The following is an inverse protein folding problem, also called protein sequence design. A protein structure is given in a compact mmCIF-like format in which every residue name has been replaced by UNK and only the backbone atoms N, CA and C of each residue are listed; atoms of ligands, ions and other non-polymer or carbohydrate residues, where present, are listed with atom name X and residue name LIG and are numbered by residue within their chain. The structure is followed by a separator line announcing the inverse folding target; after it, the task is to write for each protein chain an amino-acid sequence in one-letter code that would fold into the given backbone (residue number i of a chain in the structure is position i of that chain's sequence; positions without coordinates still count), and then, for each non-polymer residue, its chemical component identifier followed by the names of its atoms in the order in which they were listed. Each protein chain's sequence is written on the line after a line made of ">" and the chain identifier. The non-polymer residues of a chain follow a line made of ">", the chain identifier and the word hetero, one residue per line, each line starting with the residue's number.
data_IF_993130071244
#
_entry.id   IF_993130071244
#
_cell.length_a   1.000
_cell.length_b   1.000
_cell.length_c   1.000
_cell.angle_alpha   90.00
_cell.angle_beta   90.00
_cell.angle_gamma   90.00
#
_symmetry.space_group_name_H-M   'P 1'
#
loop_
_entity.id
_entity.type
_entity.pdbx_description
1 polymer ?
#
# COMPACT_ATOMS: atom_id res chain seq x y z
N UNK A 1 5.48 27.91 18.71
CA UNK A 1 4.97 27.30 17.70
C UNK A 1 3.91 26.89 18.76
N UNK A 2 2.62 27.50 17.94
CA UNK A 2 1.03 27.66 17.93
C UNK A 2 0.71 26.48 18.00
N UNK A 3 0.29 25.50 19.07
CA UNK A 3 -0.71 23.99 19.11
C UNK A 3 -1.60 24.09 17.76
N UNK A 4 -2.19 24.85 17.17
CA UNK A 4 -3.19 25.42 16.44
C UNK A 4 -2.46 24.96 14.99
N UNK A 5 -1.21 25.23 14.49
CA UNK A 5 0.13 24.98 13.61
C UNK A 5 -0.18 23.36 13.23
N UNK A 6 0.14 23.05 14.62
CA UNK A 6 -0.05 21.90 14.68
C UNK A 6 -0.54 20.83 14.34
N UNK A 7 -1.85 21.28 14.22
CA UNK A 7 -2.86 20.23 13.80
C UNK A 7 -3.66 20.83 11.97
N UNK A 8 -2.80 21.76 11.59
CA UNK A 8 -3.21 22.18 10.29
C UNK A 8 -2.41 21.26 9.43
N UNK A 9 -1.06 20.64 10.28
CA UNK A 9 -0.17 19.85 9.32
C UNK A 9 -0.84 18.29 9.42
N UNK A 10 -2.06 17.75 9.58
CA UNK A 10 -2.72 17.04 9.54
C UNK A 10 -2.83 16.78 8.19
N UNK A 11 -2.53 17.71 7.44
CA UNK A 11 -2.21 17.00 5.80
C UNK A 11 -3.33 16.62 4.86
N UNK A 12 -2.97 16.41 4.03
CA UNK A 12 -3.73 15.24 2.86
C UNK A 12 -3.42 13.69 2.87
N UNK A 13 -2.64 13.62 4.31
CA UNK A 13 -2.43 12.18 4.49
C UNK A 13 -3.20 11.18 4.61
N UNK A 14 -4.31 11.14 4.85
CA UNK A 14 -5.89 10.32 4.63
C UNK A 14 -6.24 10.18 3.21
N UNK A 15 -6.63 11.21 2.47
CA UNK A 15 -7.01 11.38 1.07
C UNK A 15 -5.82 11.15 0.36
N UNK A 16 -3.95 11.24 0.38
CA UNK A 16 -3.35 10.24 0.12
C UNK A 16 -3.27 8.91 0.09
N UNK A 17 -3.38 8.40 0.96
CA UNK A 17 -3.82 6.71 1.56
C UNK A 17 -4.71 6.02 0.62
N UNK A 18 -5.50 6.97 0.40
CA UNK A 18 -7.06 6.73 0.02
C UNK A 18 -6.80 6.80 -1.42
N UNK A 19 -6.17 7.97 -2.12
CA UNK A 19 -6.04 7.89 -3.40
C UNK A 19 -5.15 6.35 -4.21
N UNK A 20 -4.00 6.22 -3.15
CA UNK A 20 -3.03 5.03 -3.25
C UNK A 20 -3.74 3.83 -3.67
N UNK A 21 -4.60 3.68 -2.94
CA UNK A 21 -5.62 2.54 -2.48
C UNK A 21 -6.07 1.97 -3.58
N UNK A 22 -6.94 3.37 -4.21
CA UNK A 22 -7.68 3.61 -5.12
C UNK A 22 -6.95 3.45 -6.34
N UNK A 23 -5.56 3.64 -6.75
CA UNK A 23 -5.53 3.50 -7.94
C UNK A 23 -4.72 1.88 -8.05
N UNK A 24 -4.42 1.43 -6.97
CA UNK A 24 -3.99 -0.05 -6.83
C UNK A 24 -4.84 -1.00 -6.95
N UNK A 25 -6.34 -0.67 -6.59
CA UNK A 25 -7.56 -1.16 -6.44
C UNK A 25 -7.65 -0.97 -8.29
N UNK A 26 -7.73 0.04 -8.88
CA UNK A 26 -8.50 -0.10 -10.74
C UNK A 26 -7.38 -0.91 -11.44
N UNK A 27 -5.85 -0.51 -10.89
CA UNK A 27 -4.73 -1.58 -11.25
C UNK A 27 -5.07 -3.19 -11.42
N UNK A 28 -5.49 -3.77 -10.35
CA UNK A 28 -5.81 -4.94 -10.04
C UNK A 28 -6.88 -5.17 -10.91
N UNK A 29 -8.36 -4.73 -10.78
CA UNK A 29 -8.97 -4.85 -11.24
C UNK A 29 -9.19 -4.30 -13.06
N UNK A 30 -8.36 -3.75 -13.29
CA UNK A 30 -8.04 -3.34 -14.85
C UNK A 30 -9.25 -2.47 -14.93
N UNK A 31 -9.16 -1.38 -14.48
CA UNK A 31 -10.86 -0.89 -14.21
C UNK A 31 -10.49 0.59 -15.26
N UNK A 32 -10.50 0.62 -16.14
CA UNK A 32 -10.12 2.05 -17.13
C UNK A 32 -11.00 3.48 -16.76
N UNK A 33 -12.46 2.94 -16.30
CA UNK A 33 -13.66 4.00 -15.50
C UNK A 33 -12.96 4.47 -14.27
N UNK A 34 -12.04 3.73 -13.23
CA UNK A 34 -11.49 4.13 -12.30
C UNK A 34 -10.50 5.19 -12.64
N UNK A 35 -9.71 4.37 -13.18
CA UNK A 35 -8.44 5.08 -13.78
C UNK A 35 -8.34 6.39 -14.38
N UNK A 36 -9.82 6.62 -15.47
CA UNK A 36 -9.50 8.09 -15.56
C UNK A 36 -10.36 8.67 -14.63
N UNK A 37 -11.21 8.48 -13.87
CA UNK A 37 -12.04 9.09 -12.76
C UNK A 37 -10.20 9.79 -11.36
N UNK A 38 -9.73 8.76 -11.33
CA UNK A 38 -8.51 9.01 -10.71
C UNK A 38 -7.51 9.89 -11.53
N UNK A 39 -7.33 10.10 -12.98
CA UNK A 39 -6.21 10.67 -13.71
C UNK A 39 -7.03 12.02 -13.54
N UNK A 40 -8.39 12.36 -13.78
CA UNK A 40 -9.12 13.49 -13.72
C UNK A 40 -9.42 14.53 -12.36
N UNK A 41 -9.14 13.19 -11.23
CA UNK A 41 -8.80 13.90 -10.17
C UNK A 41 -7.87 14.84 -9.40
N UNK A 42 -6.71 13.86 -9.50
CA UNK A 42 -5.30 14.57 -9.47
C UNK A 42 -5.43 15.92 -10.74
N UNK A 43 -5.83 16.07 -12.55
CA UNK A 43 -5.80 17.10 -13.17
C UNK A 43 -6.24 17.70 -12.14
N UNK A 44 -7.56 18.12 -11.50
CA UNK A 44 -7.93 19.05 -11.12
C UNK A 44 -7.68 19.52 -10.12
N UNK A 45 -7.22 18.68 -9.17
CA UNK A 45 -6.62 19.12 -7.99
C UNK A 45 -5.20 19.04 -7.71
N UNK A 46 -4.71 18.93 -8.41
CA UNK A 46 -2.50 19.08 -8.92
C UNK A 46 -2.32 20.07 -7.72
N UNK A 47 -2.66 21.20 -8.15
CA UNK A 47 -2.57 23.01 -7.52
C UNK A 47 -2.50 22.41 -5.80
N UNK A 48 -3.78 22.38 -5.41
CA UNK A 48 -4.16 22.01 -4.20
C UNK A 48 -3.33 20.68 -3.28
N UNK A 49 -2.55 19.95 -3.96
CA UNK A 49 -2.07 19.04 -3.65
C UNK A 49 -0.74 19.34 -3.51
N UNK A 50 0.24 20.13 -4.77
CA UNK A 50 1.40 20.66 -4.59
C UNK A 50 1.40 21.83 -3.48
N UNK A 51 0.13 22.33 -2.98
CA UNK A 51 0.15 23.70 -2.31
C UNK A 51 -0.20 22.97 -0.68
N UNK A 52 -0.35 21.89 -0.01
CA UNK A 52 -1.00 21.93 1.06
C UNK A 52 -0.06 20.19 1.23
N UNK A 53 0.25 19.80 0.42
CA UNK A 53 1.12 18.42 0.96
C UNK A 53 2.05 18.85 1.49
N UNK A 54 2.69 17.98 2.78
CA UNK A 54 4.26 17.89 2.85
C UNK A 54 4.83 17.13 1.62
N UNK A 55 5.80 17.86 1.43
CA UNK A 55 7.03 18.10 0.11
C UNK A 55 8.05 16.54 0.11
N UNK A 56 7.97 16.18 1.17
CA UNK A 56 8.36 14.51 1.58
C UNK A 56 7.29 13.46 1.41
N UNK A 57 6.42 14.05 1.04
CA UNK A 57 4.81 12.93 0.75
C UNK A 57 4.56 12.81 -0.84
N UNK A 58 5.09 14.08 -1.16
CA UNK A 58 4.90 14.05 -2.80
C UNK A 58 5.29 12.98 -3.60
N UNK A 59 6.30 11.93 -3.48
CA UNK A 59 6.69 11.02 -3.76
C UNK A 59 5.27 9.96 -4.06
N UNK A 60 4.63 9.77 -2.76
CA UNK A 60 3.80 8.79 -2.92
C UNK A 60 2.71 9.03 -3.72
N UNK A 61 2.43 10.56 -4.04
CA UNK A 61 1.35 10.84 -5.21
C UNK A 61 1.69 10.70 -6.30
N UNK A 62 3.04 10.82 -6.91
CA UNK A 62 3.48 10.26 -8.07
C UNK A 62 3.35 8.35 -8.24
N UNK A 63 3.67 8.38 -7.21
CA UNK A 63 3.75 6.32 -7.56
C UNK A 63 2.35 6.09 -7.80
N UNK A 64 1.44 6.76 -6.87
CA UNK A 64 0.22 6.92 -6.93
C UNK A 64 -0.77 6.81 -8.96
N UNK A 65 -0.13 7.82 -9.26
CA UNK A 65 -0.13 8.17 -10.80
C UNK A 65 0.27 6.98 -11.99
N UNK A 66 1.61 6.53 -11.17
CA UNK A 66 2.56 5.60 -11.88
C UNK A 66 1.93 4.47 -11.84
N UNK A 67 1.02 3.66 -10.92
CA UNK A 67 0.29 2.35 -10.73
C UNK A 67 -0.67 2.75 -11.53
N UNK A 68 -1.41 3.96 -12.29
CA UNK A 68 -2.60 3.74 -13.37
C UNK A 68 -1.89 3.51 -15.03
N UNK A 69 -0.43 3.65 -14.54
CA UNK A 69 0.18 3.58 -16.23
C UNK A 69 -0.02 2.00 -16.84
N UNK A 70 -0.80 1.91 -17.90
CA UNK A 70 -1.06 0.64 -19.07
C UNK A 70 -2.75 1.13 -18.88
N UNK A 71 -3.46 1.32 -17.79
CA UNK A 71 -5.01 1.86 -18.20
C UNK A 71 -5.31 3.39 -18.60
N UNK A 72 -4.08 4.23 -18.19
CA UNK A 72 -4.07 5.33 -18.90
C UNK A 72 -2.90 5.81 -19.75
N UNK A 73 -3.63 6.27 -21.46
CA UNK A 73 -2.22 6.58 -22.21
C UNK A 73 -1.07 7.42 -21.29
N UNK A 74 -0.36 6.97 -21.75
CA UNK A 74 1.15 7.26 -21.88
C UNK A 74 1.13 8.88 -21.61
N UNK A 75 0.64 9.27 -22.57
CA UNK A 75 0.91 10.62 -22.74
C UNK A 75 0.12 11.69 -21.59
N UNK A 76 -1.36 11.09 -21.03
CA UNK A 76 -1.94 11.94 -19.91
C UNK A 76 -1.23 11.56 -18.53
N UNK A 77 -0.54 10.56 -18.27
CA UNK A 77 0.23 9.96 -17.20
C UNK A 77 1.50 10.73 -17.47
N UNK A 78 2.47 10.94 -18.45
CA UNK A 78 3.15 12.09 -18.43
C UNK A 78 3.02 13.63 -17.72
N UNK A 79 1.63 13.99 -18.42
CA UNK A 79 0.92 15.45 -18.11
C UNK A 79 0.78 15.40 -16.70
N UNK A 80 -0.24 13.98 -16.16
CA UNK A 80 -0.29 14.58 -15.17
C UNK A 80 0.83 14.31 -13.96
N UNK A 81 1.87 13.81 -14.20
CA UNK A 81 3.45 13.41 -13.69
C UNK A 81 4.21 15.15 -13.51
N UNK A 82 4.13 15.83 -14.69
CA UNK A 82 4.65 16.73 -15.15
C UNK A 82 3.53 18.14 -13.95
N UNK A 83 2.16 17.96 -13.85
CA UNK A 83 1.36 18.84 -13.64
C UNK A 83 1.80 18.75 -11.72
N UNK A 84 1.98 17.70 -10.97
CA UNK A 84 2.84 17.21 -9.99
C UNK A 84 4.21 17.74 -9.42
N UNK A 85 5.30 17.77 -10.54
CA UNK A 85 6.64 18.18 -10.18
C UNK A 85 6.80 19.31 -10.98
N UNK A 86 6.43 19.96 -11.90
CA UNK A 86 6.58 21.45 -12.55
C UNK A 86 6.42 22.42 -11.40
N UNK A 87 5.23 22.17 -10.00
CA UNK A 87 4.96 23.23 -9.30
C UNK A 87 5.84 23.32 -8.08
N UNK A 88 6.87 21.78 -8.14
CA UNK A 88 7.36 21.64 -6.75
C UNK A 88 8.46 22.27 -6.69
N UNK A 89 9.34 22.62 -7.91
CA UNK A 89 10.34 23.48 -8.55
C UNK A 89 10.49 24.59 -7.88
N UNK A 90 8.97 25.57 -8.31
CA UNK A 90 8.69 26.98 -7.99
C UNK A 90 9.17 27.31 -6.79
N UNK A 91 8.56 26.08 -5.78
CA UNK A 91 8.76 26.09 -4.23
C UNK A 91 9.44 25.88 -3.29
N UNK A 92 10.67 24.85 -4.29
CA UNK A 92 11.45 24.19 -2.88
C UNK A 92 12.98 24.83 -3.47
N UNK A 93 13.15 25.70 -4.52
CA UNK A 93 14.01 26.29 -5.19
C UNK A 93 15.27 25.80 -4.72
N UNK A 94 15.87 24.60 -4.98
CA UNK A 94 17.10 24.14 -4.50
C UNK A 94 16.94 22.50 -4.15
N UNK A 95 15.63 21.33 -4.24
CA UNK A 95 16.25 20.52 -4.72
C UNK A 95 16.28 20.44 -6.50
N UNK A 96 17.94 20.92 -6.75
CA UNK A 96 18.56 20.44 -7.91
C UNK A 96 18.49 18.81 -7.79
N UNK A 97 17.78 17.63 -8.10
CA UNK A 97 17.72 16.84 -8.66
C UNK A 97 18.60 17.06 -9.99
N UNK A 98 19.69 17.10 -10.06
CA UNK A 98 20.84 17.27 -11.16
C UNK A 98 20.13 16.61 -12.47
N UNK A 99 20.30 17.36 -13.44
CA UNK A 99 19.35 16.97 -14.68
C UNK A 99 19.43 15.50 -15.03
N UNK A 100 20.02 14.20 -14.58
CA UNK A 100 19.84 13.07 -15.10
C UNK A 100 20.23 12.29 -13.99
N UNK A 101 19.86 12.45 -12.81
CA UNK A 101 19.77 11.56 -11.33
C UNK A 101 18.78 10.79 -11.70
N UNK A 102 18.70 9.23 -12.53
CA UNK A 102 17.99 8.38 -12.47
C UNK A 102 16.76 8.31 -11.69
N UNK A 103 15.58 9.20 -11.58
CA UNK A 103 14.37 8.54 -11.01
C UNK A 103 14.02 7.15 -11.42
N UNK A 104 14.32 6.91 -12.65
CA UNK A 104 13.96 5.40 -12.51
C UNK A 104 14.89 4.57 -12.03
N UNK A 105 16.19 4.54 -11.64
CA UNK A 105 17.26 4.04 -10.70
C UNK A 105 17.20 4.21 -9.10
N UNK A 106 17.33 5.37 -8.43
CA UNK A 106 17.13 5.50 -6.99
C UNK A 106 16.04 5.06 -6.76
N UNK A 107 14.55 5.61 -7.56
CA UNK A 107 13.44 4.43 -7.48
C UNK A 107 14.25 3.03 -7.55
N UNK A 108 14.32 2.86 -6.53
CA UNK A 108 14.89 1.11 -6.22
C UNK A 108 13.51 0.83 -6.47
N UNK A 109 13.88 -0.19 -8.04
CA UNK A 109 12.64 -1.58 -8.30
C UNK A 109 11.58 -1.48 -7.38
N UNK A 110 10.90 -0.96 -6.73
CA UNK A 110 9.97 -1.20 -5.43
C UNK A 110 9.68 -2.74 -5.52
N UNK A 111 9.91 -3.39 -4.97
CA UNK A 111 9.77 -4.88 -5.53
C UNK A 111 8.45 -4.95 -5.94
N UNK A 112 8.30 -5.65 -7.46
CA UNK A 112 7.01 -6.14 -7.52
C UNK A 112 6.60 -7.10 -6.31
N UNK A 113 7.18 -7.18 -5.14
CA UNK A 113 6.19 -7.49 -4.18
C UNK A 113 5.21 -6.91 -3.31
N UNK A 114 4.73 -5.72 -3.72
CA UNK A 114 3.08 -4.59 -3.86
C UNK A 114 2.27 -5.31 -4.90
N UNK A 115 2.59 -5.43 -6.20
CA UNK A 115 2.03 -6.00 -7.20
C UNK A 115 1.88 -7.06 -7.07
N UNK A 116 2.82 -8.31 -6.51
CA UNK A 116 1.71 -9.45 -5.48
C UNK A 116 1.17 -8.92 -4.34
N UNK A 117 -0.23 -8.01 -5.05
CA UNK A 117 -0.89 -7.99 -4.21
C UNK A 117 -1.00 -10.18 -3.89
N UNK A 118 -0.61 -10.39 -2.71
CA UNK A 118 -1.77 -11.56 -1.77
C UNK A 118 -3.34 -11.29 -2.59
N UNK A 119 -3.61 -11.16 -3.79
CA UNK A 119 -4.03 -12.47 -4.37
C UNK A 119 -3.14 -13.90 -3.63
N UNK A 120 -3.59 -13.67 -2.08
CA UNK A 120 -3.74 -15.30 -1.39
C UNK A 120 -5.59 -15.12 -1.88
N UNK A 121 -5.46 -15.46 -3.28
CA UNK A 121 -6.51 -17.12 -3.40
C UNK A 121 -6.26 -17.68 -2.31
N UNK A 122 -7.60 -17.24 -1.41
CA UNK A 122 -7.82 -18.82 -0.93
C UNK A 122 -8.01 -19.60 -1.77
N UNK A 123 -7.11 -20.06 -2.54
CA UNK A 123 -7.21 -21.41 -3.11
C UNK A 123 -7.34 -21.87 -1.43
N UNK A 124 -8.80 -22.80 -1.23
CA UNK A 124 -8.80 -23.66 -0.08
C UNK A 124 -7.32 -24.19 -0.50
N UNK A 125 -7.00 -24.38 1.17
CA UNK A 125 -6.04 -25.70 0.67
C UNK A 125 -7.14 -26.51 1.00
N UNK A 126 -7.72 -27.51 0.39
CA UNK A 126 -8.34 -28.63 0.22
C UNK A 126 -6.79 -29.92 0.57
N UNK A 127 -6.44 -29.62 1.84
CA UNK A 127 -6.05 -30.43 2.66
C UNK A 127 -6.84 -31.69 2.73
N UNK A 128 -6.58 -32.36 2.09
CA UNK A 128 -7.35 -33.50 2.04
C UNK A 128 -7.11 -34.64 3.23
N UNK A 129 -8.17 -33.61 4.56
CA UNK A 129 -8.49 -34.15 5.79
C UNK A 129 -9.93 -35.00 5.22
N UNK A 130 -9.94 -36.17 5.47
CA UNK A 130 -10.91 -37.19 5.20
C UNK A 130 -12.19 -36.52 5.81
N UNK A 131 -12.62 -35.28 5.69
CA UNK A 131 -13.89 -34.95 6.17
C UNK A 131 -15.30 -35.85 5.69
N UNK A 132 -15.58 -36.68 6.96
CA UNK A 132 -17.05 -37.78 6.49
C UNK A 132 -18.05 -37.17 6.25
N UNK A 133 -18.19 -37.91 4.87
CA UNK A 133 -19.58 -36.63 4.24
C UNK A 133 -21.01 -36.80 4.86
N UNK A 134 -21.13 -37.25 5.87
CA UNK A 134 -22.52 -37.53 6.03
C UNK A 134 -22.96 -36.47 6.87
N UNK A 135 -22.62 -35.52 7.67
CA UNK A 135 -22.80 -34.60 8.68
C UNK A 135 -22.28 -33.10 8.24
N UNK A 136 -23.14 -32.75 6.74
CA UNK A 136 -22.82 -30.79 6.62
C UNK A 136 -24.28 -31.18 6.09
N UNK A 137 -25.16 -30.99 7.39
CA UNK A 137 -26.82 -30.07 7.01
C UNK A 137 -26.53 -28.65 6.19
N UNK A 138 -26.82 -28.53 5.18
CA UNK A 138 -26.70 -26.70 4.15
C UNK A 138 -27.51 -26.27 5.08
N UNK A 139 -26.86 -24.73 5.27
CA UNK A 139 -27.61 -24.01 5.85
C UNK A 139 -28.97 -23.33 4.78
N UNK A 140 -29.97 -22.87 5.25
CA UNK A 140 -31.16 -22.96 4.32
C UNK A 140 -30.70 -21.54 3.83
N UNK A 141 -30.86 -21.63 2.38
CA UNK A 141 -30.82 -20.31 1.72
C UNK A 141 -31.86 -19.65 1.43
N UNK A 142 -31.26 -18.18 2.77
CA UNK A 142 -32.53 -17.17 2.96
C UNK A 142 -32.79 -16.47 1.69
N UNK A 143 -33.95 -16.86 0.62
CA UNK A 143 -34.04 -15.48 -0.17
C UNK A 143 -34.05 -14.35 0.37
N UNK A 144 -34.10 -13.28 -0.56
CA UNK A 144 -34.06 -12.00 -0.07
C UNK A 144 -35.37 -11.61 -0.05
N UNK A 145 -36.16 -11.03 0.96
CA UNK A 145 -37.31 -10.86 1.25
C UNK A 145 -37.63 -9.05 0.70
N UNK A 146 -38.62 -8.87 0.30
CA UNK A 146 -39.05 -7.13 -0.26
C UNK A 146 -38.83 -6.55 0.89
N UNK A 147 -38.57 -5.18 1.01
CA UNK A 147 -37.68 -4.19 1.84
C UNK A 147 -39.31 -3.77 2.70
N UNK A 148 -40.36 -3.76 2.61
CA UNK A 148 -41.70 -3.26 3.03
C UNK A 148 -42.25 -4.24 3.99
N UNK A 149 -41.63 -4.92 4.79
CA UNK A 149 -42.00 -6.60 5.89
C UNK A 149 -40.62 -5.98 6.95
N UNK A 150 -40.20 -5.19 7.09
CA UNK A 150 -39.53 -5.01 8.66
C UNK A 150 -40.22 -4.34 9.68
N UNK A 151 -41.22 -5.37 10.35
CA UNK A 151 -41.59 -4.77 11.93
C UNK A 151 -40.88 -6.01 12.61
N UNK A 152 -39.58 -4.76 13.51
CA UNK A 152 -39.24 -4.72 14.43
C UNK A 152 -39.84 -5.71 15.83
N UNK A 153 -39.78 -7.24 15.52
CA UNK A 153 -40.43 -8.06 16.34
C UNK A 153 -39.08 -8.51 17.15
N UNK A 154 -38.91 -7.88 18.92
CA UNK A 154 -37.87 -8.03 19.90
C UNK A 154 -37.63 -9.40 20.12
N UNK A 155 -36.72 -10.53 20.05
CA UNK A 155 -36.91 -11.91 20.13
C UNK A 155 -36.58 -12.19 22.04
N UNK A 156 -37.61 -12.35 22.52
CA UNK A 156 -37.13 -12.48 24.11
C UNK A 156 -36.84 -13.83 23.80
N UNK A 157 -35.37 -14.15 23.93
CA UNK A 157 -34.62 -15.50 24.32
C UNK A 157 -34.24 -15.88 25.51
N UNK A 158 -34.73 -16.97 26.32
CA UNK A 158 -34.51 -17.41 27.55
C UNK A 158 -33.23 -17.66 28.04
N UNK A 159 -32.67 -17.29 29.22
CA UNK A 159 -31.27 -17.14 29.64
C UNK A 159 -30.48 -18.62 29.23
N UNK A 160 -29.79 -19.00 28.24
CA UNK A 160 -29.19 -20.31 28.36
C UNK A 160 -28.27 -19.82 29.29
N UNK A 161 -27.32 -20.57 30.69
CA UNK A 161 -26.48 -21.02 31.16
C UNK A 161 -25.56 -21.59 30.25
N UNK A 162 -24.88 -21.20 29.34
CA UNK A 162 -23.61 -21.66 28.84
C UNK A 162 -22.13 -21.13 29.85
N UNK A 163 -21.37 -22.48 30.56
CA UNK A 163 -20.24 -21.63 31.03
C UNK A 163 -19.33 -21.18 29.99
N UNK A 164 -19.44 -19.97 29.88
CA UNK A 164 -18.25 -19.30 29.17
C UNK A 164 -16.57 -20.23 29.67
N UNK A 165 -16.13 -20.65 28.38
CA UNK A 165 -14.26 -21.36 28.94
C UNK A 165 -13.43 -20.00 28.99
N UNK A 166 -13.02 -19.83 30.43
CA UNK A 166 -11.88 -19.15 30.88
C UNK A 166 -10.97 -18.94 29.71
N UNK A 167 -10.86 -18.45 28.49
CA UNK A 167 -9.44 -18.07 27.57
C UNK A 167 -8.35 -17.26 28.86
N UNK A 168 -7.67 -17.90 28.87
CA UNK A 168 -6.27 -16.83 29.07
C UNK A 168 -6.37 -15.94 28.41
N UNK A 169 -5.79 -14.74 28.76
CA UNK A 169 -5.68 -13.20 27.92
C UNK A 169 -4.05 -13.72 27.03
N UNK A 170 -4.50 -14.21 26.14
CA UNK A 170 -3.52 -14.74 24.63
C UNK A 170 -2.84 -13.08 24.21
N UNK A 171 -1.94 -12.81 24.88
CA UNK A 171 -0.99 -11.82 24.86
C UNK A 171 -0.40 -12.06 22.98
N UNK A 172 -1.11 -11.69 22.54
CA UNK A 172 -1.06 -11.26 21.02
C UNK A 172 0.38 -10.74 20.80
N UNK A 173 1.58 -11.48 20.52
CA UNK A 173 2.60 -10.86 20.21
C UNK A 173 1.98 -9.43 18.81
N UNK A 174 2.24 -8.71 19.11
CA UNK A 174 2.26 -7.21 18.22
C UNK A 174 3.80 -7.38 17.99
N UNK A 175 4.27 -8.47 17.49
CA UNK A 175 5.50 -8.43 16.53
C UNK A 175 4.65 -7.61 15.27
N UNK A 176 5.86 -6.22 14.75
CA UNK A 176 5.77 -5.59 13.75
C UNK A 176 6.63 -6.50 12.61
N UNK A 177 6.42 -7.47 12.39
CA UNK A 177 7.04 -8.56 11.72
C UNK A 177 7.50 -7.71 10.22
N UNK A 178 7.48 -6.63 10.09
CA UNK A 178 7.37 -5.67 8.73
C UNK A 178 8.59 -4.63 8.82
N UNK A 179 9.19 -4.65 10.47
CA UNK A 179 10.47 -3.37 10.60
C UNK A 179 11.62 -4.98 10.35
N UNK A 180 11.42 -5.94 11.06
CA UNK A 180 12.44 -7.05 11.14
C UNK A 180 12.88 -7.69 10.15
N UNK A 181 12.24 -7.60 8.54
CA UNK A 181 12.39 -7.85 7.84
C UNK A 181 13.48 -6.66 6.68
N UNK A 182 12.82 -5.01 7.13
CA UNK A 182 14.05 -3.97 6.89
C UNK A 182 15.07 -4.21 7.44
N UNK A 183 15.32 -4.69 8.48
CA UNK A 183 16.82 -4.35 9.30
C UNK A 183 17.79 -5.63 8.97
N UNK A 184 17.17 -6.91 8.54
CA UNK A 184 17.79 -8.06 7.96
C UNK A 184 17.91 -7.19 6.88
N UNK A 185 17.41 -6.58 5.75
CA UNK A 185 17.96 -6.32 4.22
C UNK A 185 19.13 -5.40 3.83
N UNK A 186 18.82 -4.58 5.32
CA UNK A 186 20.14 -3.60 5.49
C UNK A 186 21.56 -4.19 5.79
N UNK A 187 20.98 -5.09 7.29
CA UNK A 187 22.43 -5.74 7.68
C UNK A 187 23.27 -6.32 6.06
N UNK A 188 22.30 -6.94 5.06
CA UNK A 188 22.60 -7.96 4.33
C UNK A 188 23.83 -7.35 3.38
N UNK A 189 22.71 -6.33 3.01
CA UNK A 189 23.50 -4.77 2.12
C UNK A 189 25.26 -4.66 2.86
N UNK A 190 24.98 -3.86 3.83
CA UNK A 190 26.27 -3.74 4.91
C UNK A 190 27.27 -4.36 4.45
N UNK A 191 27.04 -5.99 4.96
CA UNK A 191 27.67 -7.07 4.56
C UNK A 191 28.45 -7.31 3.09
N UNK A 192 27.60 -7.48 2.25
CA UNK A 192 27.90 -7.33 0.62
C UNK A 192 29.04 -6.34 0.70
N UNK A 193 28.77 -5.27 1.04
CA UNK A 193 29.52 -3.81 0.99
C UNK A 193 30.89 -4.03 1.89
N UNK A 194 31.03 -4.80 2.71
CA UNK A 194 32.36 -5.13 3.18
C UNK A 194 33.06 -6.22 2.55
N UNK A 195 32.73 -7.07 1.74
CA UNK A 195 33.32 -8.25 1.38
C UNK A 195 33.60 -8.00 -0.48
N UNK A 196 32.99 -6.70 -0.83
CA UNK A 196 33.72 -6.19 -1.80
C UNK A 196 34.57 -5.18 -1.40
N UNK A 197 34.84 -4.79 -0.84
CA UNK A 197 36.22 -3.99 -0.38
C UNK A 197 36.78 -4.78 0.17
N UNK A 198 36.66 -5.86 0.92
CA UNK A 198 38.02 -7.21 0.92
C UNK A 198 38.31 -7.50 -0.15
N UNK A 199 37.68 -8.08 -1.29
CA UNK A 199 38.16 -8.25 -2.57
C UNK A 199 38.42 -7.11 -3.56
N UNK A 200 38.38 -6.50 -3.00
CA UNK A 200 39.38 -5.13 -3.28
C UNK A 200 40.99 -5.24 -3.48
N UNK A 201 40.69 -4.97 -1.60
CA UNK A 201 42.03 -5.27 -1.22
C UNK A 201 42.82 -6.42 -1.36
N UNK A 202 42.80 -7.75 -1.45
CA UNK A 202 42.99 -9.30 -1.82
C UNK A 202 43.71 -8.72 -2.66
N UNK A 203 43.15 -8.21 -3.77
CA UNK A 203 43.20 -8.00 -5.14
C UNK A 203 44.58 -7.00 -5.58
N UNK A 204 44.28 -6.36 -4.69
CA UNK A 204 45.48 -5.01 -4.82
C UNK A 204 46.85 -5.38 -4.02
N UNK A 205 46.69 -6.40 -3.06
CA UNK A 205 48.31 -7.08 -2.49
C UNK A 205 48.33 -8.24 -3.31
N UNK A 206 47.57 -8.93 -4.24
CA UNK A 206 48.30 -9.37 -5.27
C UNK A 206 48.82 -8.95 -6.32
N UNK A 207 48.97 -7.68 -6.47
CA UNK A 207 49.40 -7.33 -7.47
C UNK A 207 50.56 -6.40 -7.46
N UNK A 208 50.67 -6.37 -5.82
CA UNK A 208 52.56 -5.99 -5.38
C UNK A 208 53.31 -6.80 -4.58
N UNK A 209 52.65 -8.10 -4.58
CA UNK A 209 53.65 -9.12 -4.27
C UNK A 209 54.36 -9.88 -5.47
#
# INVERSE_FOLDING_TARGET
>A
MDERSARAFRGLSESRHQFLSLCVLARCTLSNDLARALGNFIDNNARHITDHENPGCLHEWVLAVYELRGLLPDYTVDELLSSLTTRRRDRFGGWDVGPHQNYHSDFVPWPRQWTRCHIRSRTPHLREYGWDQRLISSPPVRRCRSLDQMLIGFPTFPPSRWPTPVMSPLLLPTSDYSDDVGEVKWEQAAQAAEVEDLKYRVKQLEWEG
#
